data_IF_543049712584
#
_entry.id   IF_543049712584
#
_cell.length_a   1.000
_cell.length_b   1.000
_cell.length_c   1.000
_cell.angle_alpha   90.00
_cell.angle_beta   90.00
_cell.angle_gamma   90.00
#
_symmetry.space_group_name_H-M   'P 1'
#
loop_
_entity.id
_entity.type
_entity.pdbx_description
1 polymer ?
#
# COMPACT_ATOMS: atom_id res chain seq x y z
N UNK A 1 -0.04 -9.44 4.78
CA UNK A 1 -1.83 -9.00 5.07
C UNK A 1 -1.74 -8.86 6.59
N UNK A 2 -2.55 -7.41 6.97
CA UNK A 2 -2.66 -6.84 8.25
C UNK A 2 -3.12 -8.49 9.63
N UNK A 3 -2.79 -8.42 10.17
CA UNK A 3 -3.30 -9.76 11.11
C UNK A 3 -4.70 -9.23 11.73
N UNK A 4 -4.61 -7.84 11.93
CA UNK A 4 -6.50 -7.24 12.31
C UNK A 4 -6.97 -7.72 11.55
N UNK A 5 -7.08 -7.54 10.20
CA UNK A 5 -7.85 -7.94 9.39
C UNK A 5 -8.10 -9.25 9.08
N UNK A 6 -6.59 -10.63 8.72
CA UNK A 6 -7.15 -11.56 7.82
C UNK A 6 -5.55 -12.17 8.85
N UNK A 7 -6.32 -13.70 9.61
CA UNK A 7 -5.38 -14.75 10.13
C UNK A 7 -4.32 -15.03 8.89
N UNK A 8 -3.27 -15.36 9.61
CA UNK A 8 -1.96 -15.82 8.61
C UNK A 8 -2.50 -17.43 8.11
N UNK A 9 -3.29 -17.82 9.20
CA UNK A 9 -4.07 -19.49 8.55
C UNK A 9 -4.93 -19.45 7.36
N UNK A 10 -5.66 -17.70 7.88
CA UNK A 10 -6.23 -17.66 6.03
C UNK A 10 -5.92 -17.43 5.17
N UNK A 11 -5.00 -16.69 5.43
CA UNK A 11 -3.91 -16.65 4.17
C UNK A 11 -3.52 -17.36 3.72
N UNK A 12 -2.94 -18.18 4.45
CA UNK A 12 -2.41 -19.68 3.70
C UNK A 12 -3.11 -20.12 3.08
N UNK A 13 -4.02 -20.44 4.21
CA UNK A 13 -5.11 -21.20 3.08
C UNK A 13 -5.47 -21.14 1.53
N UNK A 14 -6.04 -19.45 1.94
CA UNK A 14 -5.71 -19.11 0.58
C UNK A 14 -5.06 -19.04 -0.66
N UNK A 15 -3.76 -18.71 -0.03
CA UNK A 15 -2.94 -19.11 -0.97
C UNK A 15 -2.40 -20.39 -1.38
N UNK A 16 -2.51 -21.66 -1.13
CA UNK A 16 -2.67 -22.64 -1.48
C UNK A 16 -4.14 -23.12 -2.35
N UNK A 17 -5.38 -22.53 -1.90
CA UNK A 17 -6.14 -23.11 -2.75
C UNK A 17 -5.70 -22.54 -4.41
N UNK A 18 -5.13 -21.30 -3.93
CA UNK A 18 -4.84 -20.49 -5.49
C UNK A 18 -3.48 -20.89 -6.33
N UNK A 19 -2.55 -21.79 -5.71
CA UNK A 19 -1.71 -22.47 -6.07
C UNK A 19 -1.89 -23.71 -6.59
N UNK A 20 -3.02 -24.87 -5.91
CA UNK A 20 -3.68 -25.37 -6.46
C UNK A 20 -4.62 -25.34 -7.75
N UNK A 21 -5.34 -23.95 -7.96
CA UNK A 21 -6.00 -23.70 -9.04
C UNK A 21 -5.15 -23.49 -9.95
N UNK A 22 -4.06 -22.98 -9.69
CA UNK A 22 -3.02 -22.89 -11.08
C UNK A 22 -1.93 -24.07 -11.05
N UNK A 23 -2.29 -24.94 -10.52
CA UNK A 23 -1.30 -26.29 -10.89
C UNK A 23 -0.08 -26.16 -10.41
N UNK A 24 0.41 -25.62 -9.76
CA UNK A 24 1.76 -25.31 -8.88
C UNK A 24 2.28 -26.31 -8.18
N UNK A 25 3.56 -27.13 -8.13
CA UNK A 25 4.36 -28.54 -7.18
C UNK A 25 4.77 -27.10 -6.24
N UNK A 26 4.19 -27.68 -5.05
CA UNK A 26 5.15 -26.88 -4.09
C UNK A 26 5.81 -27.95 -2.86
N UNK A 27 6.04 -29.21 -3.66
CA UNK A 27 6.39 -30.19 -2.36
C UNK A 27 7.41 -29.98 -1.91
N UNK A 28 8.48 -29.24 -2.50
CA UNK A 28 10.29 -29.32 -2.19
C UNK A 28 9.87 -27.00 -2.16
N UNK A 29 8.91 -26.81 -2.00
CA UNK A 29 8.82 -25.23 -1.62
C UNK A 29 9.43 -24.79 -0.17
N UNK A 30 9.63 -23.32 0.41
CA UNK A 30 10.02 -23.17 1.47
C UNK A 30 9.48 -22.12 1.40
N UNK A 31 8.58 -21.93 2.60
CA UNK A 31 7.90 -20.72 3.08
C UNK A 31 8.52 -19.83 3.25
N UNK A 32 8.73 -18.24 2.86
CA UNK A 32 9.06 -17.13 3.51
C UNK A 32 7.49 -15.94 3.36
N UNK A 33 8.09 -15.14 4.31
CA UNK A 33 7.38 -14.10 4.72
C UNK A 33 8.11 -12.88 5.61
N UNK A 34 7.49 -11.58 5.12
CA UNK A 34 8.57 -10.75 5.91
C UNK A 34 7.47 -9.56 6.48
N UNK A 35 6.96 -9.23 7.77
CA UNK A 35 6.25 -7.85 7.95
C UNK A 35 6.35 -6.83 6.61
N UNK A 36 5.73 -6.33 6.67
CA UNK A 36 5.39 -5.18 5.82
C UNK A 36 4.92 -3.68 6.72
N UNK A 37 5.88 -2.41 7.26
CA UNK A 37 4.91 -1.30 7.90
C UNK A 37 4.46 -0.49 6.93
N UNK A 38 3.24 -0.24 7.51
CA UNK A 38 2.24 0.70 6.26
C UNK A 38 2.01 1.72 6.89
N UNK A 39 1.67 1.73 8.27
CA UNK A 39 1.52 2.78 9.69
C UNK A 39 1.99 4.17 9.14
N UNK A 40 1.86 4.89 8.36
CA UNK A 40 2.31 6.08 8.36
C UNK A 40 1.87 7.29 9.64
N UNK A 41 3.02 7.83 10.44
CA UNK A 41 2.83 8.44 11.81
C UNK A 41 3.16 10.14 11.31
N UNK A 42 4.06 9.93 10.53
CA UNK A 42 4.86 11.31 10.43
C UNK A 42 6.15 10.67 9.73
N UNK A 43 6.91 11.91 9.06
CA UNK A 43 8.18 12.01 8.39
C UNK A 43 9.21 12.42 9.30
N UNK A 44 8.99 13.23 10.36
CA UNK A 44 9.85 13.74 11.08
C UNK A 44 9.71 13.79 12.68
N UNK A 45 10.42 13.41 13.52
CA UNK A 45 10.50 13.47 15.07
C UNK A 45 11.90 14.01 15.18
N UNK A 46 11.77 15.72 15.91
CA UNK A 46 13.16 15.98 16.29
C UNK A 46 13.92 16.31 15.40
N UNK A 47 14.73 15.15 15.86
CA UNK A 47 16.21 15.14 14.53
C UNK A 47 16.04 13.96 14.39
N UNK A 48 15.09 13.13 14.13
CA UNK A 48 14.77 11.89 13.51
C UNK A 48 14.28 11.72 12.47
N UNK A 49 14.78 11.43 11.39
CA UNK A 49 13.58 11.32 10.02
C UNK A 49 13.22 9.58 9.52
N UNK A 50 12.45 8.92 9.83
CA UNK A 50 11.91 7.60 9.04
C UNK A 50 11.35 7.75 8.09
N UNK A 51 11.47 7.28 6.91
CA UNK A 51 11.89 6.58 5.44
C UNK A 51 11.21 5.61 5.37
N UNK A 52 10.93 5.26 4.21
CA UNK A 52 9.94 4.24 3.52
C UNK A 52 9.60 3.55 4.17
N UNK A 53 9.76 1.82 4.43
CA UNK A 53 9.20 1.28 5.15
C UNK A 53 9.11 1.12 6.74
N UNK A 54 10.42 1.98 7.47
CA UNK A 54 10.64 2.39 8.80
C UNK A 54 9.79 3.49 8.76
N UNK A 55 9.48 4.80 8.37
CA UNK A 55 8.34 5.87 7.91
C UNK A 55 6.75 5.02 7.64
N UNK A 56 6.92 4.09 7.66
CA UNK A 56 5.29 3.40 7.48
C UNK A 56 4.89 3.81 5.76
N UNK A 57 5.74 4.32 4.51
CA UNK A 57 5.50 4.82 3.70
C UNK A 57 5.10 4.00 2.63
N UNK A 58 5.31 2.28 2.31
CA UNK A 58 4.92 1.36 2.03
C UNK A 58 2.57 1.10 1.84
N UNK A 59 2.20 0.94 1.03
CA UNK A 59 1.16 0.46 0.77
C UNK A 59 0.56 -0.61 1.57
N UNK A 60 -0.32 -0.04 2.41
CA UNK A 60 -1.00 -1.43 2.84
C UNK A 60 -2.06 -2.33 2.15
N UNK A 61 -2.39 -1.31 0.92
CA UNK A 61 -3.47 -2.46 -0.56
C UNK A 61 -2.35 -3.13 -1.33
N UNK A 62 -1.51 -2.29 -2.18
CA UNK A 62 -0.67 -3.17 -2.61
C UNK A 62 0.62 -4.06 -2.24
N UNK A 63 1.31 -3.30 -1.06
CA UNK A 63 2.61 -3.80 -0.30
C UNK A 63 3.80 -3.08 -1.36
N UNK A 64 3.17 -1.98 -2.14
CA UNK A 64 4.44 -1.73 -2.99
C UNK A 64 4.99 -0.56 -2.32
N UNK A 65 6.73 -0.50 -2.07
CA UNK A 65 7.35 0.66 -0.70
C UNK A 65 8.45 0.92 -1.63
N UNK A 66 9.06 0.95 -2.56
CA UNK A 66 9.88 0.85 -3.34
C UNK A 66 9.94 2.68 -3.50
N UNK A 67 9.42 3.05 -4.55
CA UNK A 67 9.29 4.31 -5.11
C UNK A 67 8.47 5.56 -3.83
N UNK A 68 7.78 4.94 -2.74
CA UNK A 68 7.53 5.73 -1.45
C UNK A 68 9.06 5.66 -0.61
N UNK A 69 9.40 4.70 -0.87
CA UNK A 69 10.83 5.00 0.29
C UNK A 69 11.98 6.23 -0.79
N UNK A 70 12.16 6.08 -2.30
CA UNK A 70 12.41 6.97 -3.00
C UNK A 70 12.27 8.39 -2.47
N UNK A 71 10.72 8.35 -2.73
CA UNK A 71 10.33 9.84 -2.55
C UNK A 71 10.29 10.32 -0.93
N UNK A 72 10.14 9.53 0.08
CA UNK A 72 10.23 9.80 1.21
C UNK A 72 12.22 10.01 1.63
N UNK A 73 12.94 9.19 1.16
CA UNK A 73 13.96 9.42 1.20
C UNK A 73 14.53 10.88 0.94
N UNK A 74 14.68 11.15 -0.64
CA UNK A 74 14.49 12.28 -1.29
C UNK A 74 13.91 13.82 -0.46
N UNK A 75 12.74 13.56 0.16
CA UNK A 75 12.08 14.49 0.82
C UNK A 75 13.06 15.03 2.00
N UNK A 76 13.49 13.63 3.08
CA UNK A 76 14.21 13.35 4.51
C UNK A 76 15.45 14.22 3.73
N UNK A 77 16.03 14.17 3.07
CA UNK A 77 17.30 14.96 2.64
C UNK A 77 17.34 15.64 2.39
N UNK A 78 16.29 16.70 1.10
CA UNK A 78 16.13 17.97 1.35
C UNK A 78 15.38 18.89 2.03
N UNK A 79 14.48 18.55 3.82
CA UNK A 79 14.41 18.69 4.74
C UNK A 79 16.00 18.86 5.49
N UNK A 80 16.87 18.02 5.57
CA UNK A 80 18.02 18.40 6.20
C UNK A 80 18.69 19.51 5.62
N UNK A 81 18.38 19.95 4.27
CA UNK A 81 19.71 21.12 4.03
C UNK A 81 18.13 22.47 4.27
N UNK A 82 17.23 22.40 3.71
CA UNK A 82 16.36 23.52 3.93
C UNK A 82 14.82 23.04 4.99
N UNK A 83 15.05 23.44 6.34
CA UNK A 83 14.31 23.04 7.40
C UNK A 83 12.72 23.75 7.04
N UNK A 84 12.67 24.57 5.79
CA UNK A 84 11.25 24.71 5.02
C UNK A 84 10.94 24.12 4.24
N UNK A 85 11.27 23.05 3.16
CA UNK A 85 10.92 22.86 2.03
C UNK A 85 10.12 21.74 2.79
N UNK A 86 9.31 21.53 1.33
CA UNK A 86 8.10 20.70 0.96
C UNK A 86 8.06 20.37 -0.44
N UNK A 87 7.96 19.02 0.51
CA UNK A 87 7.72 17.56 -0.89
C UNK A 87 6.55 17.76 -1.45
N UNK A 88 6.04 18.04 -2.66
CA UNK A 88 4.33 17.44 -3.15
C UNK A 88 4.20 16.22 -3.72
N UNK A 89 5.90 15.85 -4.25
CA UNK A 89 5.44 14.24 -4.36
C UNK A 89 5.39 13.51 -3.34
N UNK A 90 6.03 13.84 -2.08
CA UNK A 90 6.06 13.06 -0.60
C UNK A 90 4.50 13.87 -0.42
N UNK A 91 3.67 14.55 -0.48
CA UNK A 91 2.53 14.78 -0.36
C UNK A 91 1.45 14.08 -1.35
N UNK A 92 1.80 13.69 -2.35
CA UNK A 92 1.14 13.23 -3.38
C UNK A 92 1.24 11.46 -2.84
N UNK A 93 1.87 10.72 -2.14
CA UNK A 93 2.53 9.40 -2.60
C UNK A 93 1.52 9.23 -0.75
N UNK A 94 1.84 9.95 0.38
CA UNK A 94 0.53 10.48 1.37
C UNK A 94 -0.30 9.90 1.25
N UNK A 95 -1.42 10.55 0.26
CA UNK A 95 -2.44 10.64 -0.52
C UNK A 95 -2.79 9.54 -1.28
N UNK A 96 -2.09 8.85 -1.72
CA UNK A 96 -2.26 7.73 -2.24
C UNK A 96 -2.70 6.43 -1.33
N UNK A 97 -1.59 6.59 -0.56
CA UNK A 97 -1.59 5.56 0.69
C UNK A 97 -3.04 5.23 1.20
N UNK A 98 -3.37 6.56 1.72
CA UNK A 98 -4.17 7.10 2.61
C UNK A 98 -5.64 6.87 1.43
N UNK A 99 -6.00 6.85 0.05
CA UNK A 99 -7.11 6.59 -0.65
C UNK A 99 -7.13 4.49 -0.69
N UNK A 100 -5.75 4.50 -0.77
CA UNK A 100 -5.80 2.71 -0.62
C UNK A 100 -6.17 1.97 0.63
N UNK A 101 -5.52 2.96 1.47
CA UNK A 101 -5.86 2.20 2.80
C UNK A 101 -7.57 2.86 2.74
N UNK A 102 -8.19 3.40 2.32
CA UNK A 102 -9.53 3.05 2.60
C UNK A 102 -10.59 2.45 1.77
N UNK A 103 -9.87 2.57 0.81
CA UNK A 103 -10.39 1.04 -0.34
C UNK A 103 -10.29 0.09 0.44
N UNK A 104 -8.86 -0.78 0.90
CA UNK A 104 -9.15 -1.54 1.58
C UNK A 104 -10.05 -2.00 2.72
N UNK A 105 -10.11 -0.95 3.39
CA UNK A 105 -10.87 -1.30 4.82
C UNK A 105 -12.31 -1.54 4.22
N UNK A 106 -12.34 -0.57 3.18
CA UNK A 106 -14.33 -0.67 2.57
C UNK A 106 -14.57 -2.18 2.34
N UNK A 107 -13.40 -2.60 0.85
CA UNK A 107 -13.63 -4.23 0.76
C UNK A 107 -13.13 -5.36 1.78
N UNK A 108 -12.72 -4.48 2.88
CA UNK A 108 -12.70 -5.82 4.07
C UNK A 108 -14.17 -5.96 4.28
N UNK A 109 -14.48 -4.77 4.75
CA UNK A 109 -15.87 -4.32 5.83
C UNK A 109 -17.43 -4.80 4.83
N UNK A 110 -16.87 -4.89 3.52
CA UNK A 110 -18.00 -5.34 2.52
C UNK A 110 -18.73 -6.86 2.75
N UNK A 111 -17.48 -7.50 3.48
CA UNK A 111 -18.07 -8.85 3.16
C UNK A 111 -18.46 -9.66 2.36
N UNK A 112 -19.47 -10.06 1.98
CA UNK A 112 -19.92 -11.01 0.78
C UNK A 112 -20.44 -10.19 -0.23
N UNK A 113 -20.42 -8.57 -0.02
CA UNK A 113 -20.33 -7.96 -1.52
C UNK A 113 -19.14 -7.61 -1.98
N UNK A 114 -18.01 -8.48 -1.29
CA UNK A 114 -16.95 -7.65 -1.87
C UNK A 114 -16.78 -7.61 -3.14
N UNK A 115 -16.89 -9.07 -3.59
CA UNK A 115 -16.74 -9.22 -5.09
C UNK A 115 -17.54 -7.91 -6.51
N UNK A 116 -18.53 -8.16 -5.70
CA UNK A 116 -19.10 -6.80 -6.77
C UNK A 116 -18.49 -5.47 -6.31
N UNK A 117 -18.34 -5.38 -5.18
CA UNK A 117 -17.26 -3.68 -5.08
C UNK A 117 -15.89 -3.57 -5.51
N UNK A 118 -15.13 -4.97 -5.33
CA UNK A 118 -14.03 -5.34 -6.64
C UNK A 118 -13.96 -4.45 -7.64
N UNK A 119 -15.23 -5.78 -8.41
CA UNK A 119 -15.59 -5.06 -9.86
C UNK A 119 -15.81 -3.69 -10.10
N UNK A 120 -16.83 -3.55 -9.32
CA UNK A 120 -17.29 -1.88 -9.25
C UNK A 120 -16.10 -1.12 -9.31
N UNK A 121 -14.96 -1.36 -8.52
CA UNK A 121 -14.05 -0.12 -8.42
C UNK A 121 -12.87 -0.32 -9.47
N UNK A 122 -12.72 -1.44 -9.97
CA UNK A 122 -11.69 -1.95 -11.06
C UNK A 122 -12.57 -1.22 -12.10
N UNK A 123 -13.71 -1.52 -12.47
CA UNK A 123 -14.65 -0.88 -13.27
C UNK A 123 -14.66 1.01 -13.51
N UNK A 124 -14.56 1.67 -12.74
CA UNK A 124 -14.29 3.18 -11.88
C UNK A 124 -13.22 3.40 -12.32
N UNK A 125 -11.62 2.31 -12.01
CA UNK A 125 -10.47 2.62 -12.01
C UNK A 125 -9.93 3.02 -13.34
N UNK A 126 -10.71 2.33 -14.09
CA UNK A 126 -10.03 1.91 -15.40
C UNK A 126 -10.93 3.10 -16.64
N UNK A 127 -11.87 3.66 -16.08
CA UNK A 127 -12.69 4.57 -16.64
C UNK A 127 -11.80 5.87 -16.71
N UNK A 128 -11.65 6.60 -18.58
CA UNK A 128 -10.15 7.44 -18.36
C UNK A 128 -10.86 8.76 -17.98
N UNK A 129 -12.13 8.70 -17.69
CA UNK A 129 -12.82 10.33 -16.96
C UNK A 129 -12.27 10.23 -15.20
N UNK A 130 -12.48 9.18 -15.03
CA UNK A 130 -11.56 8.92 -13.56
C UNK A 130 -10.22 9.18 -13.01
N UNK A 131 -9.40 8.18 -14.37
CA UNK A 131 -8.30 7.85 -14.17
C UNK A 131 -7.53 9.39 -14.20
N UNK A 132 -8.45 10.51 -15.71
CA UNK A 132 -7.74 11.58 -15.58
C UNK A 132 -8.07 12.42 -14.31
N UNK A 133 -8.85 12.51 -13.62
CA UNK A 133 -9.38 12.63 -12.64
C UNK A 133 -8.32 12.54 -11.35
N UNK A 134 -7.70 11.69 -11.01
CA UNK A 134 -7.23 10.88 -10.27
C UNK A 134 -5.48 11.34 -10.50
N UNK A 135 -5.24 11.06 -11.83
CA UNK A 135 -4.25 11.86 -12.27
C UNK A 135 -4.13 13.44 -12.27
N UNK A 136 -4.88 14.37 -12.53
CA UNK A 136 -4.62 15.50 -12.37
C UNK A 136 -5.20 15.71 -10.60
N UNK A 137 -5.05 14.88 -9.96
CA UNK A 137 -5.15 15.21 -8.33
C UNK A 137 -3.67 14.48 -7.76
N UNK A 138 -2.98 14.03 -8.72
CA UNK A 138 -1.45 13.66 -8.18
C UNK A 138 -0.20 14.58 -8.86
N UNK A 139 -0.81 15.43 -9.97
CA UNK A 139 -0.13 16.85 -10.73
C UNK A 139 -0.93 17.93 -9.98
#
# INVERSE_FOLDING_TARGET
CDPKMMSARKLKENFHAWLKEKGFNIENATYQSAPISYDYRGLKFDNIYLVGEAGGFASGFTGEGIYQSLVSGEAAARMLLDKNYTSEELVAVIRYNNIQNKIMKFLYRSGIFRGFFYELIVMLLNNKRIKKKIHNSFS
#
